data_IF_534740371418
#
_entry.id   IF_534740371418
#
_cell.length_a   1.000
_cell.length_b   1.000
_cell.length_c   1.000
_cell.angle_alpha   90.00
_cell.angle_beta   90.00
_cell.angle_gamma   90.00
#
_symmetry.space_group_name_H-M   'P 1'
#
loop_
_entity.id
_entity.type
_entity.pdbx_description
1 polymer ?
#
# COMPACT_ATOMS: atom_id res chain seq x y z
N UNK A 1 2.20 16.49 6.32
CA UNK A 1 1.84 16.62 4.60
C UNK A 1 1.31 15.65 4.68
N UNK A 2 -0.46 15.34 4.11
CA UNK A 2 -1.20 13.83 3.90
C UNK A 2 0.01 13.58 2.40
N UNK A 3 0.39 12.01 2.62
CA UNK A 3 0.55 11.59 1.08
C UNK A 3 -0.28 11.97 0.17
N UNK A 4 -0.05 12.36 -0.78
CA UNK A 4 -0.87 12.14 -1.99
C UNK A 4 -0.83 10.79 -2.97
N UNK A 5 -2.46 10.41 -2.60
CA UNK A 5 -2.88 8.90 -3.22
C UNK A 5 -2.85 9.17 -4.90
N UNK A 6 -2.50 7.80 -5.44
CA UNK A 6 -1.94 7.98 -7.11
C UNK A 6 -3.06 6.63 -7.56
N UNK A 7 -3.57 6.59 -8.53
CA UNK A 7 -4.55 5.27 -8.85
C UNK A 7 -3.88 4.45 -9.78
N UNK A 8 -4.30 2.97 -9.26
CA UNK A 8 -4.02 1.20 -9.47
C UNK A 8 -2.63 1.00 -7.88
N UNK A 9 -2.41 -0.08 -8.28
CA UNK A 9 -1.53 -0.49 -7.23
C UNK A 9 -0.01 -0.81 -7.91
N UNK A 10 0.42 -1.62 -6.54
CA UNK A 10 1.94 -1.57 -7.02
C UNK A 10 2.29 -3.31 -7.67
N UNK A 11 1.55 -4.09 -7.43
CA UNK A 11 1.52 -5.52 -7.46
C UNK A 11 0.70 -6.59 -6.64
N UNK A 12 0.24 -7.36 -7.32
CA UNK A 12 -0.17 -8.69 -7.04
C UNK A 12 0.29 -8.90 -5.85
N UNK A 13 -0.90 -9.47 -4.47
CA UNK A 13 -0.04 -9.96 -3.46
C UNK A 13 -0.65 -11.09 -2.99
N UNK A 14 -0.44 -11.78 -1.88
CA UNK A 14 -1.34 -12.65 -1.59
C UNK A 14 -2.10 -12.70 0.44
N UNK A 15 -2.89 -12.43 0.63
CA UNK A 15 -3.24 -12.19 1.80
C UNK A 15 -3.27 -13.58 2.70
N UNK A 16 -2.52 -12.68 3.49
CA UNK A 16 -2.47 -13.41 4.79
C UNK A 16 -0.56 -13.71 5.02
N UNK A 17 0.15 -13.62 3.99
CA UNK A 17 1.69 -13.40 4.63
C UNK A 17 2.19 -11.86 5.38
N UNK A 18 1.98 -12.42 6.54
CA UNK A 18 2.33 -10.87 7.57
C UNK A 18 3.61 -10.86 8.03
N UNK A 19 4.54 -11.44 7.30
CA UNK A 19 5.93 -11.53 7.67
C UNK A 19 6.27 -10.56 6.74
N UNK A 20 6.36 -9.06 7.28
CA UNK A 20 6.88 -7.64 7.18
C UNK A 20 8.39 -7.16 7.99
N UNK A 21 8.40 -8.19 8.67
CA UNK A 21 9.82 -8.58 8.82
C UNK A 21 10.96 -9.45 7.69
N UNK A 22 10.40 -9.93 6.64
CA UNK A 22 11.27 -10.87 5.72
C UNK A 22 10.72 -10.20 4.48
N UNK A 23 9.78 -10.02 4.43
CA UNK A 23 8.71 -10.11 3.26
C UNK A 23 9.12 -8.68 2.58
N UNK A 24 8.46 -8.25 1.11
CA UNK A 24 8.87 -7.22 -0.13
C UNK A 24 7.46 -6.71 0.10
N UNK A 25 6.41 -7.98 0.10
CA UNK A 25 5.30 -7.22 -0.01
C UNK A 25 4.08 -8.29 0.67
N UNK A 26 2.96 -7.86 1.04
CA UNK A 26 1.94 -8.97 1.37
C UNK A 26 0.73 -8.05 1.53
N UNK A 27 -0.75 -8.35 2.58
CA UNK A 27 -1.62 -7.86 2.43
C UNK A 27 -1.95 -7.90 4.51
N UNK A 28 -2.12 -6.82 4.57
CA UNK A 28 -3.20 -7.10 5.94
C UNK A 28 -4.45 -7.28 6.16
N UNK A 29 -4.92 -8.03 6.95
CA UNK A 29 -5.77 -8.18 7.21
C UNK A 29 -6.51 -7.05 7.81
N UNK A 30 -7.49 -6.77 7.40
CA UNK A 30 -8.35 -5.45 8.25
C UNK A 30 -9.50 -5.76 8.75
N UNK A 31 -10.18 -4.74 9.55
CA UNK A 31 -11.83 -5.71 9.81
C UNK A 31 -12.41 -5.12 8.99
N UNK A 32 -13.72 -5.83 8.85
CA UNK A 32 -14.72 -5.48 7.78
C UNK A 32 -15.08 -4.05 7.02
N UNK A 33 -15.44 -3.74 9.51
CA UNK A 33 -15.51 -1.69 9.25
C UNK A 33 -14.89 -0.86 8.25
N UNK A 34 -13.40 -0.63 8.01
CA UNK A 34 -12.57 -0.31 7.39
C UNK A 34 -12.70 -0.27 6.09
N UNK A 35 -13.68 -1.06 5.28
CA UNK A 35 -13.81 -1.40 3.98
C UNK A 35 -15.13 -0.07 3.59
N UNK A 36 -15.41 0.74 5.01
CA UNK A 36 -17.21 1.68 4.49
C UNK A 36 -16.57 2.95 4.02
N UNK A 37 -15.11 2.94 4.69
CA UNK A 37 -14.82 4.80 3.80
C UNK A 37 -13.46 4.77 3.53
N UNK A 38 -13.36 5.16 2.65
CA UNK A 38 -11.83 5.26 1.74
C UNK A 38 -11.03 6.11 2.52
N UNK A 39 -11.27 7.11 3.91
CA UNK A 39 -10.68 7.90 3.97
C UNK A 39 -9.78 6.98 5.31
N UNK A 40 -11.18 6.29 5.94
CA UNK A 40 -10.82 4.83 6.78
C UNK A 40 -9.66 3.89 6.33
N UNK A 41 -9.93 3.65 5.41
CA UNK A 41 -8.90 2.50 5.04
C UNK A 41 -7.61 2.99 4.80
N UNK A 42 -7.52 4.05 4.07
CA UNK A 42 -6.00 4.78 3.69
C UNK A 42 -5.53 4.86 5.00
N UNK A 43 -6.05 5.65 6.15
CA UNK A 43 -5.17 5.62 7.40
C UNK A 43 -4.92 4.44 8.52
N UNK A 44 -6.02 3.56 8.05
CA UNK A 44 -6.06 2.07 8.62
C UNK A 44 -4.30 1.57 8.22
N UNK A 45 -4.85 1.07 7.00
CA UNK A 45 -3.72 0.92 6.05
C UNK A 45 -2.16 1.42 6.21
N UNK A 46 -2.16 2.74 6.24
CA UNK A 46 -1.10 3.90 6.28
C UNK A 46 -0.92 3.33 7.93
N UNK A 47 -1.01 3.14 8.98
CA UNK A 47 -1.09 3.08 10.22
C UNK A 47 -0.34 1.69 10.67
N UNK A 48 -1.22 0.64 10.06
CA UNK A 48 -0.14 -0.81 9.54
C UNK A 48 0.74 -0.79 9.27
N UNK A 49 1.23 0.16 8.04
CA UNK A 49 2.41 0.24 7.56
C UNK A 49 3.74 0.84 8.11
N UNK A 50 3.08 1.81 9.55
CA UNK A 50 3.55 2.35 9.97
C UNK A 50 4.72 1.54 11.32
N UNK A 51 3.69 0.53 11.56
CA UNK A 51 4.00 -0.50 12.53
C UNK A 51 5.49 -1.61 12.00
N UNK A 52 5.53 -1.49 10.79
CA UNK A 52 5.96 -2.50 9.77
C UNK A 52 7.35 -1.80 9.11
N UNK A 53 8.50 -2.07 9.55
CA UNK A 53 9.88 -1.65 9.58
C UNK A 53 10.52 -1.53 7.81
N UNK A 54 10.05 -2.93 6.96
CA UNK A 54 9.90 -2.38 5.85
C UNK A 54 8.97 -1.78 4.87
N UNK A 55 7.36 -1.80 5.40
CA UNK A 55 6.67 -1.43 4.56
C UNK A 55 7.20 0.80 3.79
N UNK A 56 7.02 0.96 2.68
CA UNK A 56 7.08 1.88 2.15
C UNK A 56 5.96 2.55 1.72
N UNK A 57 5.34 1.77 0.94
CA UNK A 57 4.04 2.11 0.15
C UNK A 57 2.84 1.22 -0.09
N UNK A 58 1.41 1.66 0.16
CA UNK A 58 0.40 0.77 0.16
C UNK A 58 0.02 1.13 -1.04
N UNK A 59 -1.39 -0.58 -1.21
CA UNK A 59 -2.21 0.06 -2.05
C UNK A 59 -3.67 -0.51 -1.84
N UNK A 60 -4.04 0.06 -1.80
CA UNK A 60 -5.98 -0.09 -1.19
C UNK A 60 -6.90 -0.11 -1.71
N UNK A 61 -7.86 -1.05 -1.80
CA UNK A 61 -9.39 -0.84 -2.88
C UNK A 61 -10.32 -1.61 -1.43
N UNK A 62 -11.21 -0.26 -1.39
CA UNK A 62 -12.51 -0.89 -0.42
C UNK A 62 -13.70 -1.76 -1.41
N UNK A 63 -13.47 -1.58 -2.92
CA UNK A 63 -14.28 -2.79 -3.68
C UNK A 63 -13.69 -3.82 -3.87
N UNK A 64 -12.25 -3.97 -3.68
CA UNK A 64 -11.49 -5.56 -3.64
C UNK A 64 -11.48 -5.54 -1.83
N UNK A 65 -11.76 -5.04 -1.18
CA UNK A 65 -11.26 -5.06 0.34
C UNK A 65 -10.08 -5.96 0.88
N UNK A 66 -8.94 -4.71 -0.27
CA UNK A 66 -7.67 -4.99 0.08
C UNK A 66 -6.83 -3.40 0.85
N UNK A 67 -5.66 -3.80 1.29
CA UNK A 67 -5.02 -3.38 1.85
C UNK A 67 -3.32 -4.10 1.89
N UNK A 68 -2.71 -3.87 0.32
CA UNK A 68 -1.38 -4.59 0.32
C UNK A 68 -0.31 -3.45 0.99
N UNK A 69 0.86 -4.17 1.14
CA UNK A 69 1.73 -3.53 2.01
C UNK A 69 3.00 -3.47 0.62
N UNK A 70 4.51 -2.79 0.39
CA UNK A 70 4.97 -3.10 -0.28
C UNK A 70 6.49 -2.12 -0.10
N UNK A 71 7.53 -2.81 0.16
CA UNK A 71 8.97 -2.66 0.58
C UNK A 71 9.37 -1.26 -0.69
N UNK A 72 8.90 -1.65 -2.08
CA UNK A 72 9.34 -0.98 -3.23
C UNK A 72 7.91 -0.83 -4.40
N UNK A 73 7.75 -0.09 -4.68
CA UNK A 73 6.56 0.68 -5.83
C UNK A 73 7.43 1.78 -6.56
N UNK A 74 6.86 1.53 -7.63
CA UNK A 74 6.72 2.74 -9.22
C UNK A 74 5.82 3.86 -9.18
N UNK A 75 5.29 4.58 -8.27
CA UNK A 75 4.19 5.38 -8.31
C UNK A 75 3.76 6.09 -9.81
N UNK A 76 4.81 6.06 -11.08
CA UNK A 76 4.87 6.59 -12.40
C UNK A 76 4.41 5.23 -12.99
N UNK A 77 4.31 4.39 -12.34
CA UNK A 77 3.60 2.81 -13.43
C UNK A 77 3.21 2.12 -12.55
N UNK A 78 1.69 2.35 -12.17
CA UNK A 78 0.78 1.28 -10.85
C UNK A 78 0.16 1.06 -12.08
N UNK A 79 -0.12 -0.49 -11.77
CA UNK A 79 -1.01 -1.37 -12.40
C UNK A 79 -2.69 -0.66 -12.24
N UNK A 80 -2.97 -0.63 -13.49
CA UNK A 80 -4.39 -0.02 -13.57
C UNK A 80 -5.29 -0.91 -13.80
N UNK A 81 -4.77 -2.44 -14.26
CA UNK A 81 -6.31 -3.83 -14.95
C UNK A 81 -6.79 -3.79 -13.80
N UNK A 82 -7.07 -3.91 -12.75
CA UNK A 82 -7.85 -3.75 -11.40
C UNK A 82 -8.33 -2.37 -11.23
N UNK A 83 -10.07 -2.44 -11.64
CA UNK A 83 -10.16 -0.75 -10.63
C UNK A 83 -10.10 -0.72 -9.49
N UNK A 84 -10.36 0.60 -9.01
CA UNK A 84 -10.33 1.49 -7.72
C UNK A 84 -9.61 0.86 -6.97
N UNK A 85 -8.30 0.86 -7.15
CA UNK A 85 -7.04 0.57 -6.63
C UNK A 85 -6.90 2.02 -6.83
N UNK A 86 -5.81 2.07 -5.09
CA UNK A 86 -5.22 3.28 -4.98
C UNK A 86 -3.98 3.18 -4.36
N UNK A 87 -3.43 3.78 -4.72
CA UNK A 87 -1.93 3.61 -4.18
C UNK A 87 -1.23 4.86 -3.42
N UNK A 88 -0.44 4.68 -2.50
CA UNK A 88 0.14 6.16 -1.36
C UNK A 88 1.67 5.49 -0.28
N UNK A 89 3.11 6.70 -0.85
CA UNK A 89 3.96 6.15 -0.42
C UNK A 89 3.09 6.92 1.24
N UNK A 90 3.53 5.57 1.83
CA UNK A 90 3.97 5.66 3.56
C UNK A 90 5.23 6.48 4.37
N UNK A 91 6.46 5.59 4.02
CA UNK A 91 7.45 6.22 4.19
C UNK A 91 8.42 6.68 3.23
N UNK A 92 8.26 8.45 3.42
CA UNK A 92 8.73 9.10 2.35
C UNK A 92 10.34 9.16 2.65
N UNK A 93 10.77 7.93 2.66
CA UNK A 93 12.40 8.21 2.45
C UNK A 93 12.17 9.19 1.16
N UNK A 94 13.05 10.28 1.59
CA UNK A 94 13.51 11.24 0.08
C UNK A 94 14.10 9.92 -0.87
N UNK A 95 13.75 9.47 -1.87
CA UNK A 95 14.36 8.95 -2.94
C UNK A 95 14.64 10.02 -3.79
N UNK A 96 16.07 9.81 -3.58
CA UNK A 96 16.77 11.20 -4.86
C UNK A 96 16.01 10.56 -5.93
N UNK A 97 15.91 11.15 -7.25
CA UNK A 97 15.75 10.97 -8.35
C UNK A 97 16.70 10.21 -9.04
N UNK A 98 16.32 8.65 -9.33
CA UNK A 98 17.62 8.00 -9.69
C UNK A 98 18.33 6.49 -9.24
N UNK A 99 17.24 5.72 -8.50
CA UNK A 99 17.85 4.51 -7.87
C UNK A 99 16.73 3.46 -8.82
N UNK A 100 17.47 3.51 -10.22
CA UNK A 100 17.83 2.29 -10.75
C UNK A 100 18.26 1.57 -10.90
N UNK A 101 18.74 -0.09 -10.77
CA UNK A 101 19.64 -1.05 -10.72
C UNK A 101 19.32 -1.61 -11.35
#
# INVERSE_FOLDING_TARGET
ARSPTHPGFCDYTSVGRYDCERGDLGAFAMKPANFRDIHALKASCTHQCDQCSRCNFVSFSMEQRDCSWFNSCDLNDLDTSVAHFHTVAVRVRRQPPGASR
#
